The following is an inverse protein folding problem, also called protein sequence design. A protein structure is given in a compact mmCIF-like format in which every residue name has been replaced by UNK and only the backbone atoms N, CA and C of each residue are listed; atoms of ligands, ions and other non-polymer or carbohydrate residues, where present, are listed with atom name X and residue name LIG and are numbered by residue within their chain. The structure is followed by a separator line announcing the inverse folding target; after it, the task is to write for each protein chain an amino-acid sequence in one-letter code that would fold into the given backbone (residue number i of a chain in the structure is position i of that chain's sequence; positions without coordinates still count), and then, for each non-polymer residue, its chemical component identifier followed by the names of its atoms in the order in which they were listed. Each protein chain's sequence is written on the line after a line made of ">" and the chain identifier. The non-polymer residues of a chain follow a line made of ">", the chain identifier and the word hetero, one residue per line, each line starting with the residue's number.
data_IF_090357554831
#
_entry.id   IF_090357554831
#
_cell.length_a   1.000
_cell.length_b   1.000
_cell.length_c   1.000
_cell.angle_alpha   90.00
_cell.angle_beta   90.00
_cell.angle_gamma   90.00
#
_symmetry.space_group_name_H-M   'P 1'
#
loop_
_entity.id
_entity.type
_entity.pdbx_description
1 polymer ?
#
# COMPACT_ATOMS: atom_id res chain seq x y z
N UNK A 1 13.77 22.79 22.88
CA UNK A 1 13.66 21.60 23.95
C UNK A 1 11.93 20.53 23.22
N UNK A 2 12.77 19.80 22.41
CA UNK A 2 12.07 19.25 21.45
C UNK A 2 11.28 18.00 21.74
N UNK A 3 10.51 17.53 22.08
CA UNK A 3 9.83 16.19 22.70
C UNK A 3 9.81 15.38 22.19
N UNK A 4 10.58 14.06 22.32
CA UNK A 4 10.72 12.91 21.59
C UNK A 4 9.04 12.25 21.55
N UNK A 5 8.79 12.75 19.79
CA UNK A 5 7.55 12.07 19.97
C UNK A 5 7.49 10.03 19.96
N UNK A 6 7.47 9.67 20.97
CA UNK A 6 7.35 8.21 20.97
C UNK A 6 6.01 7.39 20.17
N UNK A 7 5.82 7.44 19.21
CA UNK A 7 4.75 6.50 18.35
C UNK A 7 5.12 5.14 18.88
N UNK A 8 4.33 5.05 19.81
CA UNK A 8 3.98 3.56 20.27
C UNK A 8 2.88 2.87 19.15
N UNK A 9 3.19 1.89 18.45
CA UNK A 9 2.47 1.37 17.50
C UNK A 9 1.27 0.71 18.09
N UNK A 10 1.06 0.88 19.28
CA UNK A 10 0.08 -0.06 20.03
C UNK A 10 -1.31 0.70 20.30
N UNK A 11 -1.38 1.49 19.70
CA UNK A 11 -2.66 2.94 19.57
C UNK A 11 -3.61 2.38 18.68
N UNK A 12 -2.90 2.04 17.70
CA UNK A 12 -4.25 1.58 16.49
C UNK A 12 -4.11 0.51 15.94
N UNK A 13 -3.47 -1.00 16.21
CA UNK A 13 -3.71 -2.15 16.31
C UNK A 13 -4.89 -2.96 17.69
N UNK A 14 -5.30 -1.52 18.47
CA UNK A 14 -6.27 -2.81 19.23
C UNK A 14 -7.80 -2.77 19.06
N UNK A 15 -8.17 -2.19 17.81
CA UNK A 15 -9.27 -2.53 17.43
C UNK A 15 -9.73 -3.23 16.78
N UNK A 16 -8.92 -4.47 16.20
CA UNK A 16 -9.02 -5.73 16.05
C UNK A 16 -7.89 -6.79 16.71
N UNK A 17 -8.40 -7.79 17.26
CA UNK A 17 -7.38 -8.77 18.20
C UNK A 17 -6.19 -9.60 17.26
N UNK A 18 -5.22 -8.89 16.41
CA UNK A 18 -4.07 -9.21 15.93
C UNK A 18 -2.89 -9.41 17.34
N UNK A 19 -3.37 -10.65 17.57
CA UNK A 19 -2.77 -11.03 18.68
C UNK A 19 -0.49 -11.00 17.69
N UNK A 20 0.27 -10.83 18.19
CA UNK A 20 1.38 -10.30 17.80
C UNK A 20 2.04 -12.16 17.48
N UNK A 21 1.05 -13.19 18.09
CA UNK A 21 1.84 -14.78 17.74
C UNK A 21 1.40 -14.49 16.83
N UNK A 22 0.23 -13.87 15.88
CA UNK A 22 -0.63 -14.29 14.71
C UNK A 22 0.35 -13.90 13.04
N UNK A 23 1.42 -13.09 13.42
CA UNK A 23 2.55 -12.58 12.96
C UNK A 23 4.14 -13.58 12.90
N UNK A 24 3.92 -14.35 14.00
CA UNK A 24 5.15 -15.27 13.87
C UNK A 24 6.31 -14.93 14.63
N UNK A 25 5.81 -13.27 15.07
CA UNK A 25 6.93 -13.03 15.68
C UNK A 25 7.19 -13.65 17.52
N UNK A 26 8.37 -14.63 17.90
CA UNK A 26 8.56 -14.77 19.12
C UNK A 26 8.88 -13.36 19.68
N UNK A 27 8.44 -12.73 21.02
CA UNK A 27 9.30 -12.51 21.25
C UNK A 27 10.46 -12.37 22.04
N UNK A 28 11.52 -12.30 21.81
CA UNK A 28 13.07 -12.50 22.26
C UNK A 28 14.05 -13.80 21.91
N UNK A 29 13.87 -12.96 20.07
CA UNK A 29 15.07 -14.00 19.43
C UNK A 29 15.27 -12.87 18.52
N UNK A 30 16.97 -12.60 18.66
CA UNK A 30 17.46 -11.54 17.21
C UNK A 30 17.36 -12.15 15.91
N UNK A 31 17.09 -13.11 15.62
CA UNK A 31 17.52 -14.22 14.16
C UNK A 31 16.50 -14.28 13.51
N UNK A 32 15.46 -13.35 13.42
CA UNK A 32 14.32 -13.32 12.44
C UNK A 32 14.59 -12.20 11.72
N UNK A 33 14.50 -10.97 12.29
CA UNK A 33 14.31 -9.75 11.58
C UNK A 33 15.81 -9.44 10.11
N UNK A 34 16.91 -10.20 10.94
CA UNK A 34 18.03 -9.99 10.02
C UNK A 34 17.83 -10.74 8.62
N UNK A 35 17.35 -11.88 8.69
CA UNK A 35 16.79 -12.79 7.40
C UNK A 35 15.90 -12.39 6.32
N UNK A 36 15.12 -11.36 6.74
CA UNK A 36 13.96 -10.72 5.97
C UNK A 36 14.61 -9.32 4.96
N UNK A 37 15.20 -8.76 5.79
CA UNK A 37 15.56 -7.96 4.69
C UNK A 37 17.41 -7.61 3.91
N UNK A 38 18.11 -9.00 4.10
CA UNK A 38 19.07 -8.96 3.92
C UNK A 38 19.12 -9.29 1.99
N UNK A 39 18.99 -8.11 1.04
CA UNK A 39 19.07 -8.04 -0.43
C UNK A 39 20.09 -9.08 -0.84
N UNK A 40 20.73 -10.05 -0.74
CA UNK A 40 21.83 -10.80 -1.13
C UNK A 40 22.18 -9.99 -2.58
N UNK A 41 23.61 -9.78 -2.34
CA UNK A 41 23.94 -8.89 -3.63
C UNK A 41 24.07 -9.40 -4.54
N UNK A 42 23.21 -10.64 -5.04
CA UNK A 42 23.04 -11.43 -6.58
C UNK A 42 21.52 -11.34 -6.46
N UNK A 43 20.46 -11.08 -5.74
CA UNK A 43 19.28 -11.40 -6.20
C UNK A 43 18.24 -10.38 -6.57
N UNK A 44 17.59 -10.70 -7.59
CA UNK A 44 16.70 -10.04 -8.48
C UNK A 44 16.17 -8.40 -7.93
N UNK A 45 15.90 -7.44 -8.02
CA UNK A 45 15.03 -6.25 -6.91
C UNK A 45 14.02 -7.03 -6.69
N UNK A 46 13.52 -6.84 -8.08
CA UNK A 46 12.15 -6.48 -9.01
C UNK A 46 11.54 -8.34 -8.54
N UNK A 47 11.58 -9.23 -8.27
CA UNK A 47 11.26 -10.54 -7.58
C UNK A 47 11.63 -10.28 -5.75
N UNK A 48 12.69 -9.84 -5.70
CA UNK A 48 12.46 -9.31 -3.91
C UNK A 48 11.52 -8.46 -3.44
N UNK A 49 10.71 -7.67 -4.47
CA UNK A 49 9.91 -6.56 -3.87
C UNK A 49 8.76 -6.89 -4.03
N UNK A 50 8.55 -8.34 -5.22
CA UNK A 50 7.18 -9.00 -5.40
C UNK A 50 7.35 -9.94 -4.18
N UNK A 51 8.21 -10.48 -3.72
CA UNK A 51 8.24 -11.32 -2.47
C UNK A 51 7.26 -10.51 -1.08
N UNK A 52 8.08 -9.31 -1.01
CA UNK A 52 8.04 -8.65 0.05
C UNK A 52 6.54 -8.15 0.65
N UNK A 53 6.19 -7.50 -1.06
CA UNK A 53 4.63 -7.31 -1.21
C UNK A 53 3.58 -8.05 -0.95
N UNK A 54 4.39 -9.17 -1.40
CA UNK A 54 3.31 -10.63 -1.39
C UNK A 54 2.81 -10.93 0.22
N UNK A 55 4.54 -11.16 0.95
CA UNK A 55 4.06 -11.19 2.35
C UNK A 55 3.29 -10.38 3.03
N UNK A 56 3.56 -9.26 3.04
CA UNK A 56 2.44 -8.29 3.31
C UNK A 56 1.56 -8.36 3.21
N UNK A 57 1.02 -8.12 1.97
CA UNK A 57 -0.38 -8.09 1.22
C UNK A 57 -1.20 -9.72 2.25
N UNK A 58 -0.31 -10.31 2.37
CA UNK A 58 -1.21 -11.47 3.17
C UNK A 58 -1.26 -11.73 4.14
N UNK A 59 -0.78 -10.69 5.23
CA UNK A 59 -1.37 -10.10 6.25
C UNK A 59 -2.39 -9.23 6.64
N UNK A 60 -2.54 -8.32 5.28
CA UNK A 60 -3.57 -7.46 5.74
C UNK A 60 -4.70 -7.59 4.89
N UNK A 61 -4.80 -8.13 3.54
CA UNK A 61 -5.83 -8.75 3.10
C UNK A 61 -6.26 -10.09 3.29
N UNK A 62 -7.56 -10.18 3.83
CA UNK A 62 -7.97 -11.68 3.57
C UNK A 62 -8.17 -12.50 2.21
N UNK A 63 -7.77 -13.69 2.32
CA UNK A 63 -7.52 -14.54 1.08
C UNK A 63 -8.41 -13.86 0.06
N UNK A 64 -10.30 -13.94 -0.05
CA UNK A 64 -10.76 -13.42 -0.53
C UNK A 64 -11.62 -12.55 -0.29
N UNK A 65 -12.68 -11.67 -1.37
CA UNK A 65 -13.35 -10.67 -0.63
C UNK A 65 -14.53 -10.82 0.28
N UNK A 66 -14.90 -12.24 -0.13
CA UNK A 66 -16.20 -13.19 0.55
C UNK A 66 -16.15 -14.28 -0.04
N UNK A 67 -17.08 -15.09 0.67
CA UNK A 67 -17.18 -16.70 0.42
C UNK A 67 -17.68 -16.63 -0.68
N UNK A 68 -18.70 -15.59 -1.75
CA UNK A 68 -19.33 -16.36 -2.93
C UNK A 68 -18.00 -15.50 -3.95
N UNK A 69 -17.25 -15.32 -4.02
CA UNK A 69 -15.92 -14.57 -4.74
C UNK A 69 -15.35 -16.24 -5.75
N UNK A 70 -15.31 -15.96 -7.11
CA UNK A 70 -14.70 -16.94 -7.91
C UNK A 70 -13.87 -17.71 -7.65
N UNK A 71 -13.00 -18.17 -5.99
CA UNK A 71 -11.36 -18.35 -5.59
C UNK A 71 -10.55 -18.27 -6.95
N UNK A 72 -10.43 -17.69 -7.49
CA UNK A 72 -10.26 -17.87 -9.09
C UNK A 72 -8.50 -17.01 -8.37
N UNK A 73 -8.66 -15.97 -7.77
CA UNK A 73 -7.33 -15.20 -7.29
C UNK A 73 -7.94 -14.74 -5.91
N UNK A 74 -6.36 -14.34 -5.45
CA UNK A 74 -6.58 -13.92 -3.86
C UNK A 74 -6.64 -12.99 -4.03
N UNK A 75 -7.21 -12.00 -3.16
CA UNK A 75 -6.73 -10.83 -2.82
C UNK A 75 -5.09 -10.44 -2.80
N UNK A 76 -4.26 -11.07 -2.02
CA UNK A 76 -2.86 -10.78 -1.89
C UNK A 76 -2.10 -10.83 -3.16
N UNK A 77 -2.74 -11.72 -4.40
CA UNK A 77 -1.85 -12.04 -5.57
C UNK A 77 -2.49 -10.46 -6.63
N UNK A 78 -3.75 -9.58 -6.03
CA UNK A 78 -4.16 -9.04 -6.78
C UNK A 78 -3.37 -7.74 -6.96
N UNK A 79 -3.13 -7.33 -5.19
CA UNK A 79 -2.73 -6.75 -4.57
C UNK A 79 -1.14 -6.43 -4.75
N UNK A 80 -0.56 -7.35 -4.97
CA UNK A 80 1.14 -7.57 -5.61
C UNK A 80 0.83 -7.10 -6.59
N UNK A 81 0.25 -7.63 -7.49
CA UNK A 81 0.40 -7.35 -9.09
C UNK A 81 0.10 -6.04 -9.49
N UNK A 82 -1.12 -5.38 -8.27
CA UNK A 82 -0.97 -3.58 -8.82
C UNK A 82 0.22 -3.14 -8.15
N UNK A 83 0.51 -3.61 -6.87
CA UNK A 83 2.18 -2.91 -6.43
C UNK A 83 2.89 -3.02 -7.60
N UNK A 84 3.21 -4.01 -8.07
CA UNK A 84 4.31 -4.36 -9.32
C UNK A 84 3.75 -3.03 -10.81
N UNK A 85 2.64 -3.15 -10.73
CA UNK A 85 2.28 -1.94 -11.95
C UNK A 85 2.69 -0.76 -11.17
N UNK A 86 2.56 -0.16 -10.23
CA UNK A 86 2.74 0.93 -9.91
C UNK A 86 4.42 1.08 -9.75
N UNK A 87 5.16 0.41 -9.31
CA UNK A 87 6.73 0.03 -8.86
C UNK A 87 7.32 0.10 -10.46
N UNK A 88 6.80 -0.23 -11.66
CA UNK A 88 7.39 -0.69 -12.62
C UNK A 88 6.56 0.62 -14.08
N UNK A 89 5.79 1.88 -13.37
CA UNK A 89 5.05 2.70 -13.78
C UNK A 89 4.24 2.42 -14.87
N UNK A 90 3.85 1.25 -14.99
CA UNK A 90 2.98 0.53 -16.13
C UNK A 90 1.61 0.91 -16.37
N UNK A 91 0.48 0.34 -17.46
CA UNK A 91 -0.89 0.31 -17.70
C UNK A 91 -1.14 -0.77 -17.13
N UNK A 92 -2.46 -0.68 -16.80
CA UNK A 92 -3.05 -2.73 -16.22
C UNK A 92 -2.83 -3.47 -17.59
N UNK A 93 -2.70 -3.64 -19.23
CA UNK A 93 -2.25 -4.16 -19.56
C UNK A 93 -1.18 -4.67 -20.10
N UNK A 94 0.24 -3.79 -19.83
CA UNK A 94 1.42 -3.79 -20.23
C UNK A 94 1.82 -4.64 -18.92
N UNK A 95 1.33 -4.59 -17.40
CA UNK A 95 1.48 -5.33 -16.52
C UNK A 95 1.28 -7.22 -16.88
N UNK A 96 0.38 -6.92 -17.54
CA UNK A 96 -0.71 -8.58 -17.92
C UNK A 96 0.80 -8.96 -18.79
N UNK A 97 1.05 -8.44 -19.82
CA UNK A 97 2.08 -8.40 -20.48
C UNK A 97 3.22 -8.97 -20.11
N UNK A 98 4.12 -8.38 -18.77
CA UNK A 98 4.86 -8.49 -18.47
C UNK A 98 5.16 -9.75 -17.34
N UNK A 99 3.98 -9.79 -17.38
CA UNK A 99 3.14 -11.31 -16.27
C UNK A 99 3.88 -12.74 -17.00
N UNK A 100 3.15 -12.23 -18.28
CA UNK A 100 2.73 -13.57 -19.03
C UNK A 100 4.23 -14.17 -19.76
N UNK A 101 5.44 -13.26 -19.29
CA UNK A 101 6.66 -13.78 -20.02
C UNK A 101 7.54 -13.96 -18.13
N UNK A 102 6.64 -13.35 -17.44
CA UNK A 102 7.79 -13.94 -16.45
C UNK A 102 7.47 -14.75 -15.38
N UNK A 103 7.94 -15.75 -15.53
CA UNK A 103 7.56 -17.41 -15.14
C UNK A 103 7.88 -17.66 -14.00
N UNK A 104 8.87 -17.07 -13.26
CA UNK A 104 9.44 -16.32 -11.82
C UNK A 104 8.33 -16.27 -11.11
N UNK A 105 7.87 -15.17 -11.48
CA UNK A 105 6.91 -14.03 -10.67
C UNK A 105 5.48 -14.83 -10.71
N UNK A 106 5.26 -15.29 -11.38
CA UNK A 106 3.90 -16.31 -11.69
C UNK A 106 3.90 -17.63 -11.27
N UNK A 107 4.53 -18.53 -11.10
CA UNK A 107 4.89 -19.36 -10.08
C UNK A 107 5.27 -18.83 -8.15
N UNK A 108 5.61 -18.32 -8.13
CA UNK A 108 6.11 -17.62 -6.79
C UNK A 108 4.77 -16.72 -6.32
N UNK A 109 3.92 -16.19 -7.39
CA UNK A 109 2.54 -15.64 -6.79
C UNK A 109 1.48 -16.93 -6.76
N UNK A 110 1.67 -18.18 -7.35
CA UNK A 110 0.94 -19.20 -7.61
C UNK A 110 -0.18 -19.13 -8.13
N UNK A 111 0.07 -18.44 -9.54
CA UNK A 111 -1.02 -17.85 -10.66
C UNK A 111 -1.21 -19.07 -11.80
N UNK A 112 -2.46 -19.65 -11.70
CA UNK A 112 -3.04 -21.10 -12.41
C UNK A 112 -3.23 -20.59 -13.38
N UNK A 113 -3.88 -18.95 -13.83
CA UNK A 113 -4.21 -18.31 -14.85
C UNK A 113 -4.10 -16.35 -14.68
N UNK A 114 -3.23 -16.03 -15.38
CA UNK A 114 -3.12 -14.53 -15.37
C UNK A 114 -4.44 -14.12 -15.37
N UNK A 115 -4.93 -12.85 -14.39
CA UNK A 115 -6.13 -11.85 -14.45
C UNK A 115 -6.32 -11.50 -15.54
N UNK A 116 -7.15 -10.95 -16.09
CA UNK A 116 -7.19 -9.65 -17.22
C UNK A 116 -7.08 -8.73 -16.21
N UNK A 117 -6.73 -7.68 -17.38
CA UNK A 117 -6.23 -6.19 -16.63
C UNK A 117 -7.48 -5.86 -16.21
N UNK A 118 -8.88 -5.85 -16.07
CA UNK A 118 -9.81 -5.32 -15.97
C UNK A 118 -9.90 -6.02 -14.18
N UNK A 119 -9.75 -7.17 -13.92
CA UNK A 119 -9.70 -7.67 -12.50
C UNK A 119 -9.07 -6.31 -11.50
N UNK A 120 -7.78 -6.29 -12.26
CA UNK A 120 -6.63 -5.47 -11.10
C UNK A 120 -7.71 -4.17 -11.04
N UNK A 121 -7.95 -3.67 -12.37
CA UNK A 121 -8.92 -2.35 -12.17
C UNK A 121 -10.01 -2.22 -11.21
N UNK A 122 -11.23 -3.22 -10.97
CA UNK A 122 -11.84 -3.55 -10.14
C UNK A 122 -11.37 -3.63 -9.00
N UNK A 123 -10.15 -4.52 -8.63
CA UNK A 123 -9.73 -4.77 -7.33
C UNK A 123 -9.43 -3.11 -6.76
N UNK A 124 -8.48 -2.74 -7.29
CA UNK A 124 -8.07 -1.03 -7.36
C UNK A 124 -9.25 -0.56 -6.27
N UNK A 125 -10.36 -0.22 -7.78
CA UNK A 125 -11.37 0.74 -7.37
C UNK A 125 -12.26 0.56 -5.99
N UNK A 126 -12.25 -1.25 -5.40
CA UNK A 126 -12.80 -1.96 -3.96
C UNK A 126 -12.04 -1.57 -3.25
N UNK A 127 -10.52 -1.42 -3.51
CA UNK A 127 -9.69 -1.45 -2.21
C UNK A 127 -9.80 -0.14 -1.12
N UNK A 128 -10.28 -0.53 -0.55
CA UNK A 128 -10.58 0.60 1.23
C UNK A 128 -9.29 1.60 1.26
N UNK A 129 -9.30 2.61 1.71
CA UNK A 129 -8.31 3.45 1.88
C UNK A 129 -7.30 2.52 3.63
N UNK A 130 -8.28 2.27 3.96
CA UNK A 130 -8.06 1.61 5.74
C UNK A 130 -7.01 0.93 5.13
N UNK A 131 -7.40 -0.05 4.16
CA UNK A 131 -6.20 -1.27 4.29
C UNK A 131 -4.77 -0.61 3.62
N UNK A 132 -4.94 0.38 3.17
CA UNK A 132 -3.50 1.47 2.51
C UNK A 132 -2.41 1.59 4.16
N UNK A 133 -3.75 2.06 5.12
CA UNK A 133 -2.89 2.50 6.28
C UNK A 133 -2.80 1.46 7.07
N UNK A 134 -3.56 0.30 7.32
CA UNK A 134 -3.34 -0.69 8.01
C UNK A 134 -1.99 -1.12 7.29
N UNK A 135 -1.71 -1.38 5.84
CA UNK A 135 -0.21 -1.89 5.53
C UNK A 135 0.91 -0.75 5.88
N UNK A 136 0.93 0.79 5.80
CA UNK A 136 1.54 1.41 6.07
C UNK A 136 1.85 1.77 7.45
N UNK A 137 0.90 1.03 8.53
CA UNK A 137 1.04 0.91 9.80
C UNK A 137 2.08 0.00 10.30
N UNK A 138 1.84 -1.31 9.35
CA UNK A 138 2.41 -2.62 9.13
C UNK A 138 3.97 -2.55 9.07
N UNK A 139 4.19 -1.60 8.22
CA UNK A 139 5.48 -1.34 7.08
C UNK A 139 6.38 -0.45 8.30
N UNK A 140 6.02 0.19 8.99
CA UNK A 140 6.27 0.87 10.07
C UNK A 140 6.91 0.28 11.09
N UNK A 141 5.51 -0.55 11.72
CA UNK A 141 6.23 -1.77 12.68
C UNK A 141 7.06 -2.42 12.72
N UNK A 142 7.30 -3.14 11.50
CA UNK A 142 8.32 -4.17 11.10
C UNK A 142 9.69 -3.30 11.00
N UNK A 143 9.88 -2.04 10.72
CA UNK A 143 10.76 -1.25 10.74
C UNK A 143 10.73 0.15 11.35
N UNK A 144 10.70 0.18 12.07
CA UNK A 144 10.96 1.33 13.47
C UNK A 144 11.55 1.84 12.73
N UNK A 145 11.45 3.23 12.90
CA UNK A 145 11.82 4.72 11.73
C UNK A 145 11.88 5.60 13.45
N UNK A 146 13.37 5.74 13.85
CA UNK A 146 13.90 6.81 14.61
C UNK A 146 13.76 7.51 13.76
N UNK A 147 12.41 8.63 13.94
CA UNK A 147 12.54 9.75 13.02
C UNK A 147 13.06 11.30 14.10
N UNK A 148 14.25 11.86 13.80
CA UNK A 148 14.61 12.59 14.30
C UNK A 148 13.61 14.32 13.38
N UNK A 149 13.56 13.92 12.40
CA UNK A 149 13.38 14.89 11.56
C UNK A 149 11.90 14.92 10.65
N UNK A 150 10.61 15.38 10.65
CA UNK A 150 9.37 15.02 9.80
C UNK A 150 8.81 16.09 9.27
N UNK A 151 8.75 15.73 7.80
CA UNK A 151 8.53 16.74 7.10
C UNK A 151 6.95 16.74 6.57
N UNK A 152 5.68 17.65 6.75
CA UNK A 152 4.29 17.27 6.25
C UNK A 152 4.58 18.29 5.08
N UNK A 153 3.65 17.90 4.24
CA UNK A 153 2.67 18.67 2.84
C UNK A 153 1.90 18.19 2.42
N UNK A 154 1.25 19.46 1.93
CA UNK A 154 -0.52 19.51 1.69
C UNK A 154 -0.60 19.60 -0.18
N UNK A 155 -0.93 18.44 -0.42
CA UNK A 155 -1.13 18.76 -2.22
C UNK A 155 -2.80 18.68 -2.57
N UNK A 156 -2.75 19.13 -3.04
CA UNK A 156 -4.61 19.79 -3.79
C UNK A 156 -4.18 19.15 -5.11
N UNK A 157 -5.26 18.05 -5.51
CA UNK A 157 -5.54 17.33 -6.60
C UNK A 157 -7.04 17.33 -7.32
N UNK A 158 -6.74 18.51 -8.35
CA UNK A 158 -7.91 18.76 -9.09
C UNK A 158 -8.41 17.31 -9.85
N UNK A 159 -10.01 17.67 -9.84
CA UNK A 159 -10.76 16.24 -10.88
C UNK A 159 -10.21 16.55 -12.29
N UNK A 160 -10.62 15.85 -12.88
CA UNK A 160 -10.35 16.02 -14.73
C UNK A 160 -11.15 17.19 -14.94
N UNK A 161 -11.11 16.83 -16.63
CA UNK A 161 -11.62 18.56 -17.27
C UNK A 161 -13.40 18.31 -17.04
N UNK A 162 -13.48 16.65 -17.13
CA UNK A 162 -14.62 16.70 -17.53
C UNK A 162 -15.91 17.09 -16.21
N UNK A 163 -15.20 17.15 -14.70
CA UNK A 163 -15.52 17.71 -14.01
C UNK A 163 -16.09 19.21 -13.54
N UNK A 164 -15.05 19.44 -14.51
CA UNK A 164 -14.74 21.36 -14.22
C UNK A 164 -15.89 21.87 -15.49
N UNK A 165 -16.26 20.93 -16.62
CA UNK A 165 -17.37 21.46 -17.15
C UNK A 165 -19.15 21.15 -16.79
N UNK A 166 -19.20 19.68 -16.19
CA UNK A 166 -20.54 19.79 -15.33
C UNK A 166 -20.52 20.80 -14.32
N UNK A 167 -19.33 21.34 -13.57
CA UNK A 167 -19.35 22.09 -12.10
C UNK A 167 -19.64 23.35 -12.85
N UNK A 168 -19.51 24.14 -13.98
CA UNK A 168 -19.72 25.28 -14.38
C UNK A 168 -21.19 25.41 -15.40
N UNK A 169 -21.63 23.99 -15.79
CA UNK A 169 -23.08 23.87 -15.96
C UNK A 169 -24.39 23.94 -14.71
N UNK A 170 -23.68 23.46 -13.75
CA UNK A 170 -24.47 23.54 -12.42
C UNK A 170 -24.95 24.84 -11.60
N UNK A 171 -23.92 25.62 -12.30
CA UNK A 171 -23.29 27.03 -11.64
C UNK A 171 -22.11 26.69 -10.33
N UNK A 172 -22.26 26.10 -10.28
CA UNK A 172 -20.98 25.30 -9.33
C UNK A 172 -19.87 26.40 -8.97
N UNK A 173 -19.68 27.55 -8.07
CA UNK A 173 -18.24 28.21 -8.00
C UNK A 173 -16.72 27.76 -7.79
N UNK A 174 -17.12 26.38 -6.98
CA UNK A 174 -15.63 25.97 -6.71
C UNK A 174 -15.87 24.65 -7.05
N UNK A 175 -14.11 24.32 -7.15
CA UNK A 175 -14.22 23.90 -8.29
C UNK A 175 -14.16 22.35 -6.75
N UNK A 176 -14.49 20.91 -7.68
CA UNK A 176 -14.07 20.12 -6.37
C UNK A 176 -12.76 19.23 -6.14
N UNK A 177 -11.72 19.32 -5.32
CA UNK A 177 -10.68 18.90 -5.70
C UNK A 177 -10.27 17.70 -3.99
N UNK A 178 -9.25 16.76 -4.38
CA UNK A 178 -8.91 16.04 -3.05
C UNK A 178 -7.62 16.89 -2.84
N UNK A 179 -7.69 16.85 -1.37
CA UNK A 179 -6.45 17.40 -0.71
C UNK A 179 -5.93 16.40 -0.21
N UNK A 180 -4.73 15.83 -0.06
CA UNK A 180 -3.73 14.91 0.26
C UNK A 180 -2.68 15.60 1.66
N UNK A 181 -2.98 15.14 2.87
CA UNK A 181 -1.61 15.38 3.39
C UNK A 181 -0.94 14.53 3.87
N UNK A 182 0.12 14.55 3.83
CA UNK A 182 1.53 13.34 3.58
C UNK A 182 2.53 13.87 4.69
N UNK A 183 2.78 13.00 5.59
CA UNK A 183 4.00 12.92 6.75
C UNK A 183 5.01 12.21 6.56
N UNK A 184 5.91 12.79 6.22
CA UNK A 184 7.65 11.71 5.90
C UNK A 184 8.47 12.16 6.74
N UNK A 185 8.91 10.70 6.45
CA UNK A 185 10.55 11.15 7.55
C UNK A 185 11.64 11.50 6.53
N UNK A 186 12.37 12.23 7.21
CA UNK A 186 12.96 13.19 5.89
C UNK A 186 14.38 12.30 5.71
N UNK A 187 15.00 11.57 6.25
CA UNK A 187 16.30 10.56 6.55
C UNK A 187 16.15 9.73 5.36
N UNK A 188 14.74 9.01 5.72
CA UNK A 188 14.45 7.53 5.49
C UNK A 188 13.49 7.77 4.01
N UNK A 189 12.85 9.16 3.92
CA UNK A 189 11.66 8.94 3.18
C UNK A 189 10.03 8.09 3.07
N UNK A 190 10.56 7.64 4.40
CA UNK A 190 9.63 6.60 4.99
C UNK A 190 8.08 7.57 4.82
N UNK A 191 6.88 7.25 4.51
CA UNK A 191 5.78 7.63 4.73
C UNK A 191 5.35 7.52 6.34
N UNK A 192 5.23 8.47 6.75
CA UNK A 192 4.99 8.31 8.91
C UNK A 192 3.27 8.15 8.77
N UNK A 193 2.51 9.57 8.65
CA UNK A 193 1.03 9.37 7.83
C UNK A 193 0.16 10.00 6.34
N UNK A 194 -0.71 9.12 5.96
CA UNK A 194 -1.14 10.24 5.68
C UNK A 194 -2.47 10.32 5.67
N UNK A 195 -3.53 11.94 5.01
CA UNK A 195 -4.69 12.05 5.22
C UNK A 195 -5.65 12.55 3.86
N UNK A 196 -6.35 11.88 3.13
CA UNK A 196 -6.99 12.53 2.01
C UNK A 196 -8.39 13.20 2.69
N UNK A 197 -8.47 14.09 1.38
CA UNK A 197 -10.06 14.73 2.21
C UNK A 197 -10.51 15.89 0.99
N UNK A 198 -12.03 15.40 0.75
CA UNK A 198 -12.59 16.33 -0.21
C UNK A 198 -12.84 17.66 0.36
N UNK A 199 -12.43 18.77 -0.69
CA UNK A 199 -12.51 20.05 -0.72
C UNK A 199 -11.29 20.78 0.71
N UNK A 200 -11.54 22.36 0.52
CA UNK A 200 -10.66 22.95 1.22
C UNK A 200 -10.21 23.00 2.88
N UNK A 201 -9.24 22.04 3.44
CA UNK A 201 -9.33 21.77 4.58
C UNK A 201 -7.50 22.62 4.62
N UNK A 202 -7.62 23.64 5.78
CA UNK A 202 -6.60 23.94 6.04
C UNK A 202 -5.41 23.25 6.48
N UNK A 203 -3.62 23.29 6.58
CA UNK A 203 -2.71 22.76 6.90
C UNK A 203 -2.66 22.75 8.37
N UNK A 204 -3.68 22.63 9.23
CA UNK A 204 -3.49 22.48 10.44
C UNK A 204 -3.59 21.28 11.57
#
# INVERSE_FOLDING_TARGET
>A
MYSKINYSPYYYLNSRHLNLLDFGLKIGGKTRKEKLFKIGENQNRLLYFVELTFNYAKWIFPKYSCDYSNHIYNQPQLFTILAMKTYLKTTYREIIEILDVSDKITKYLKLNKLPHYTTIQKFFIRMSDTKLKDLNNLILFIHPIDCELAAMDGTGHTSDYADHYYAKIRGKCRKSYIKNHIAIDVDTRMILNYAANRGPKYDT
#
